data_IF_345911687173
#
_entry.id   IF_345911687173
#
_cell.length_a   1.000
_cell.length_b   1.000
_cell.length_c   1.000
_cell.angle_alpha   90.00
_cell.angle_beta   90.00
_cell.angle_gamma   90.00
#
_symmetry.space_group_name_H-M   'P 1'
#
loop_
_entity.id
_entity.type
_entity.pdbx_description
1 polymer ?
#
# COMPACT_ATOMS: atom_id res chain seq x y z
N UNK A 1 -16.50 -8.75 -21.85
CA UNK A 1 -15.50 -7.82 -22.20
C UNK A 1 -14.52 -8.08 -21.66
N UNK A 2 -13.42 -7.93 -21.85
CA UNK A 2 -11.70 -8.43 -21.15
C UNK A 2 -11.52 -7.46 -20.13
N UNK A 3 -11.50 -8.14 -18.64
CA UNK A 3 -11.08 -7.67 -17.89
C UNK A 3 -9.92 -7.35 -17.30
N UNK A 4 -9.17 -6.20 -16.44
CA UNK A 4 -7.63 -5.93 -16.66
C UNK A 4 -7.54 -7.41 -15.79
N UNK A 5 -7.71 -7.45 -14.94
CA UNK A 5 -7.77 -8.36 -13.71
C UNK A 5 -8.48 -9.70 -13.80
N UNK A 6 -8.34 -11.24 -13.93
CA UNK A 6 -8.86 -12.23 -14.17
C UNK A 6 -10.13 -12.10 -13.04
N UNK A 7 -11.74 -12.17 -13.15
CA UNK A 7 -12.42 -12.51 -11.82
C UNK A 7 -12.08 -13.43 -10.94
N UNK A 8 -11.75 -14.40 -11.11
CA UNK A 8 -11.03 -15.61 -10.20
C UNK A 8 -10.15 -15.05 -9.61
N UNK A 9 -9.00 -13.96 -10.41
CA UNK A 9 -7.77 -13.99 -9.50
C UNK A 9 -7.90 -13.54 -7.75
N UNK A 10 -6.92 -14.03 -7.12
CA UNK A 10 -6.18 -13.81 -6.03
C UNK A 10 -6.17 -12.13 -6.12
N UNK A 11 -5.61 -11.69 -6.86
CA UNK A 11 -5.46 -10.10 -6.64
C UNK A 11 -7.13 -9.60 -6.09
N UNK A 12 -7.74 -9.85 -7.24
CA UNK A 12 -9.16 -9.98 -6.53
C UNK A 12 -9.64 -10.08 -5.55
N UNK A 13 -9.28 -11.27 -4.99
CA UNK A 13 -9.68 -11.59 -3.80
C UNK A 13 -8.80 -10.84 -2.66
N UNK A 14 -7.52 -10.24 -2.41
CA UNK A 14 -6.59 -9.60 -1.58
C UNK A 14 -7.40 -7.64 -1.64
N UNK A 15 -7.63 -7.63 -2.72
CA UNK A 15 -8.26 -6.19 -2.92
C UNK A 15 -9.44 -6.05 -2.61
N UNK A 16 -10.49 -6.97 -3.04
CA UNK A 16 -11.89 -7.14 -2.21
C UNK A 16 -11.96 -6.61 -0.97
N UNK A 17 -11.10 -7.15 0.24
CA UNK A 17 -11.28 -7.18 1.44
C UNK A 17 -10.55 -5.77 1.92
N UNK A 18 -11.54 -4.67 2.60
CA UNK A 18 -11.01 -3.82 2.96
C UNK A 18 -10.35 -3.69 4.49
N UNK A 19 -10.19 -4.71 5.53
CA UNK A 19 -8.98 -4.89 6.15
C UNK A 19 -8.00 -5.32 5.64
N UNK A 20 -7.51 -6.12 4.58
CA UNK A 20 -6.51 -6.35 3.70
C UNK A 20 -6.11 -5.29 3.00
N UNK A 21 -7.03 -4.66 2.32
CA UNK A 21 -6.23 -2.78 1.59
C UNK A 21 -5.84 -2.08 2.85
N UNK A 22 -6.34 -1.68 3.93
CA UNK A 22 -6.02 -1.18 5.28
C UNK A 22 -4.60 -1.44 5.74
N UNK A 23 -4.30 -2.83 6.26
CA UNK A 23 -2.86 -3.56 6.49
C UNK A 23 -2.38 -3.17 5.34
N UNK A 24 -2.57 -3.35 4.01
CA UNK A 24 -1.53 -2.60 3.06
C UNK A 24 -1.18 -1.57 2.81
N UNK A 25 -2.01 -0.45 3.40
CA UNK A 25 -1.62 0.67 3.33
C UNK A 25 -0.85 0.96 4.77
N UNK A 26 -1.26 0.12 5.71
CA UNK A 26 -0.65 0.51 6.72
C UNK A 26 1.31 0.31 6.57
N UNK A 27 1.36 -0.72 6.10
CA UNK A 27 2.76 -1.40 6.09
C UNK A 27 3.54 -0.06 4.96
N UNK A 28 2.56 0.00 3.64
CA UNK A 28 3.10 1.11 2.49
C UNK A 28 3.21 2.29 3.23
N UNK A 29 2.52 2.83 4.18
CA UNK A 29 2.64 4.20 4.90
C UNK A 29 3.79 3.96 5.95
N UNK A 30 4.70 3.10 6.41
CA UNK A 30 5.90 3.01 6.96
C UNK A 30 7.04 3.04 6.14
N UNK A 31 6.94 2.33 5.39
CA UNK A 31 8.20 2.39 4.09
C UNK A 31 8.21 3.32 3.33
N UNK A 32 6.70 4.24 2.87
CA UNK A 32 6.86 5.03 2.39
C UNK A 32 7.84 6.52 3.11
N UNK A 33 7.25 6.62 3.95
CA UNK A 33 7.57 7.40 4.98
C UNK A 33 9.23 7.71 5.19
N UNK A 34 9.81 6.29 4.85
CA UNK A 34 11.23 6.36 5.03
C UNK A 34 12.04 6.52 3.24
N UNK A 35 11.05 6.36 1.99
CA UNK A 35 11.47 6.96 1.12
C UNK A 35 12.68 8.35 0.96
N UNK A 36 13.53 8.20 0.14
CA UNK A 36 14.48 9.35 -0.09
C UNK A 36 14.12 10.11 -0.65
N UNK A 37 13.27 9.45 -1.68
CA UNK A 37 12.37 10.46 -2.65
C UNK A 37 11.09 11.23 -1.98
N UNK A 38 11.02 10.44 -0.36
CA UNK A 38 9.58 11.08 -0.31
C UNK A 38 9.22 12.78 -0.18
N UNK A 39 10.40 13.41 -0.32
CA UNK A 39 10.15 14.96 -0.86
C UNK A 39 9.51 15.44 -1.65
N UNK A 40 9.59 15.07 -2.91
CA UNK A 40 8.30 14.92 -3.97
C UNK A 40 7.33 15.29 -3.80
N UNK A 41 6.93 14.35 -2.58
CA UNK A 41 5.10 14.65 -2.09
C UNK A 41 5.23 15.55 -1.05
N UNK A 42 5.86 15.86 -0.38
CA UNK A 42 6.52 17.19 0.54
C UNK A 42 5.93 18.62 -0.15
N UNK A 43 6.74 19.11 -2.14
CA UNK A 43 6.84 19.20 -2.46
C UNK A 43 5.42 19.92 -2.82
N UNK A 44 4.23 18.77 -3.14
CA UNK A 44 2.64 19.36 -3.21
C UNK A 44 2.17 19.88 -2.08
N UNK A 45 2.58 19.81 -1.08
CA UNK A 45 2.21 20.27 0.19
C UNK A 45 0.87 19.35 0.76
N UNK A 46 0.17 18.49 -0.45
CA UNK A 46 -0.55 17.83 -0.18
C UNK A 46 -0.57 16.17 0.82
N UNK A 47 0.67 15.96 1.07
CA UNK A 47 0.93 15.06 1.48
C UNK A 47 0.74 15.41 2.88
N UNK A 48 1.38 16.33 3.87
CA UNK A 48 1.62 16.29 5.03
C UNK A 48 0.13 17.61 5.10
N UNK A 49 -0.76 17.42 4.22
CA UNK A 49 -2.14 18.53 4.63
C UNK A 49 -2.86 17.18 4.63
N UNK A 50 -3.15 16.15 4.96
CA UNK A 50 -3.90 15.22 4.71
C UNK A 50 -3.26 13.59 4.30
N UNK A 51 -2.24 13.26 4.85
CA UNK A 51 -1.72 11.90 4.66
C UNK A 51 -2.66 10.89 4.59
N UNK A 52 -3.83 10.69 5.05
CA UNK A 52 -4.65 9.79 5.10
C UNK A 52 -5.67 10.30 3.86
N UNK A 53 -6.17 11.42 3.79
CA UNK A 53 -6.95 11.04 2.28
C UNK A 53 -6.00 10.87 1.07
N UNK A 54 -4.48 11.26 0.88
CA UNK A 54 -3.98 11.00 0.35
C UNK A 54 -3.87 8.96 -0.44
N UNK A 55 -3.28 8.72 1.11
CA UNK A 55 -3.59 7.32 0.66
C UNK A 55 -4.76 7.07 0.94
N UNK A 56 -6.17 7.24 0.72
CA UNK A 56 -7.21 6.49 0.26
C UNK A 56 -7.46 7.29 -1.09
N UNK A 57 -6.67 7.95 -1.40
CA UNK A 57 -6.96 8.86 -3.02
C UNK A 57 -5.93 7.22 -3.84
N UNK A 58 -4.98 7.06 -3.50
CA UNK A 58 -3.84 5.87 -3.82
C UNK A 58 -4.79 4.54 -3.81
N UNK A 59 -6.09 4.06 -2.61
CA UNK A 59 -6.67 3.20 -2.86
C UNK A 59 -7.26 3.02 -3.90
N UNK A 60 -8.06 4.43 -4.33
CA UNK A 60 -9.28 4.20 -5.16
C UNK A 60 -8.84 3.97 -5.99
N UNK A 61 -7.79 4.76 -6.77
CA UNK A 61 -7.07 4.57 -8.21
C UNK A 61 -6.71 2.58 -8.25
N UNK A 62 -5.84 2.19 -7.50
CA UNK A 62 -5.76 0.99 -7.73
C UNK A 62 -6.85 -0.13 -7.62
N UNK A 63 -7.80 0.16 -6.84
CA UNK A 63 -9.21 -0.57 -6.97
C UNK A 63 -10.15 -0.26 -8.39
N UNK A 64 -9.94 0.67 -9.16
CA UNK A 64 -10.45 1.46 -10.18
C UNK A 64 -9.68 0.77 -11.18
N UNK A 65 -8.66 0.41 -11.19
CA UNK A 65 -7.90 -1.11 -11.93
C UNK A 65 -7.64 -2.03 -11.92
N UNK A 66 -7.93 -2.62 -10.64
CA UNK A 66 -8.03 -4.08 -10.31
C UNK A 66 -9.67 -4.30 -10.60
N UNK A 67 -10.44 -3.81 -10.47
CA UNK A 67 -11.63 -3.90 -10.71
C UNK A 67 -12.48 -3.47 -11.82
N UNK A 68 -11.86 -3.13 -13.11
CA UNK A 68 -12.15 -2.57 -14.12
C UNK A 68 -11.79 -3.63 -15.79
N UNK A 69 -12.78 -2.69 -16.37
CA UNK A 69 -12.40 -3.93 -17.75
C UNK A 69 -10.83 -3.47 -18.59
N UNK A 70 -10.42 -3.98 -18.98
CA UNK A 70 -8.75 -3.74 -19.64
C UNK A 70 -8.59 -2.26 -20.31
N UNK A 71 -9.45 -1.49 -21.26
CA UNK A 71 -9.63 -0.31 -21.49
C UNK A 71 -9.32 0.64 -20.75
N UNK A 72 -10.42 0.31 -19.54
CA UNK A 72 -10.62 1.56 -18.35
C UNK A 72 -9.37 0.99 -17.77
N UNK A 73 -8.83 0.46 -17.37
CA UNK A 73 -7.61 0.22 -16.58
C UNK A 73 -6.69 1.10 -16.89
N UNK A 74 -6.32 0.00 -18.52
CA UNK A 74 -5.23 1.21 -19.13
C UNK A 74 -5.16 2.91 -19.27
N UNK A 75 -6.52 3.46 -19.59
CA UNK A 75 -6.38 4.77 -19.41
C UNK A 75 -7.08 5.55 -18.12
N UNK A 76 -6.82 4.31 -17.16
CA UNK A 76 -6.87 5.22 -15.53
C UNK A 76 -5.01 4.77 -15.02
N UNK A 77 -4.35 4.01 -15.59
CA UNK A 77 -2.78 4.28 -15.90
C UNK A 77 -2.23 4.99 -16.48
N UNK A 78 -2.77 5.43 -17.47
CA UNK A 78 -2.32 6.69 -18.65
C UNK A 78 -2.54 8.27 -17.83
N UNK A 79 -3.25 8.01 -16.87
CA UNK A 79 -3.99 9.38 -16.02
C UNK A 79 -3.05 9.75 -15.01
N UNK A 80 -2.81 8.48 -14.26
CA UNK A 80 -1.95 8.33 -12.91
C UNK A 80 -0.55 9.06 -13.69
N UNK A 81 0.09 8.47 -14.87
CA UNK A 81 1.06 8.61 -15.30
C UNK A 81 1.17 10.36 -16.10
N UNK A 82 0.33 10.45 -16.92
CA UNK A 82 0.39 12.28 -16.96
C UNK A 82 0.34 13.16 -15.35
N UNK A 83 -0.41 12.94 -14.44
CA UNK A 83 -0.47 13.45 -13.07
C UNK A 83 0.90 13.94 -12.73
N UNK A 84 1.89 12.29 -13.00
CA UNK A 84 3.18 12.81 -11.86
C UNK A 84 4.05 13.40 -13.10
N UNK A 85 3.74 13.50 -14.33
CA UNK A 85 4.34 14.62 -15.24
C UNK A 85 4.14 15.75 -14.75
N UNK A 86 2.81 16.44 -14.69
CA UNK A 86 2.88 17.36 -14.05
C UNK A 86 3.30 17.84 -13.42
N UNK A 87 3.77 17.12 -11.95
CA UNK A 87 3.90 16.93 -11.07
C UNK A 87 5.62 17.20 -10.66
N UNK A 88 6.41 16.79 -12.14
CA UNK A 88 7.97 16.72 -12.67
C UNK A 88 8.37 18.45 -13.19
N UNK A 89 6.57 18.31 -13.91
CA UNK A 89 6.91 19.90 -14.80
C UNK A 89 6.94 21.38 -13.74
N UNK A 90 6.23 20.81 -13.04
CA UNK A 90 5.88 21.94 -11.72
C UNK A 90 6.81 22.40 -10.59
N UNK A 91 7.63 21.12 -10.28
CA UNK A 91 8.56 21.03 -9.56
C UNK A 91 10.05 21.22 -10.40
N UNK A 92 10.19 21.32 -11.74
CA UNK A 92 10.97 21.86 -12.58
C UNK A 92 12.58 20.59 -12.87
N UNK A 93 11.66 19.53 -12.57
CA UNK A 93 12.78 18.50 -12.50
C UNK A 93 12.05 16.90 -12.44
N UNK A 94 13.09 15.63 -12.86
CA UNK A 94 12.46 14.63 -12.98
C UNK A 94 12.36 13.73 -11.62
N UNK A 95 11.06 13.07 -11.63
CA UNK A 95 11.24 12.07 -10.04
C UNK A 95 11.98 10.55 -10.64
N UNK A 96 12.88 10.50 -9.68
CA UNK A 96 13.64 9.61 -10.03
C UNK A 96 12.91 8.03 -10.48
N UNK A 97 13.49 7.39 -11.73
CA UNK A 97 13.14 6.09 -11.63
C UNK A 97 12.54 4.91 -10.88
N UNK A 98 13.90 4.88 -9.90
CA UNK A 98 13.82 4.04 -8.85
C UNK A 98 12.70 4.83 -7.60
N UNK A 99 12.61 5.81 -7.25
CA UNK A 99 11.31 6.02 -6.44
C UNK A 99 9.68 6.01 -7.27
N UNK A 100 9.62 5.69 -8.01
CA UNK A 100 8.37 5.11 -9.00
C UNK A 100 8.39 3.49 -8.74
N UNK A 101 9.08 3.05 -9.05
CA UNK A 101 9.35 1.21 -8.87
C UNK A 101 9.18 1.06 -7.48
N UNK A 102 9.72 1.87 -6.30
CA UNK A 102 9.60 1.18 -5.19
C UNK A 102 7.64 1.47 -4.89
N UNK A 103 7.37 2.77 -4.58
CA UNK A 103 6.01 2.76 -5.06
C UNK A 103 5.51 1.58 -5.15
N UNK A 104 5.64 0.61 -6.35
CA UNK A 104 4.86 -0.33 -7.18
C UNK A 104 5.24 -1.65 -6.19
N UNK A 105 6.74 -1.77 -5.76
CA UNK A 105 7.40 -2.55 -4.91
C UNK A 105 6.57 -2.75 -3.52
N UNK A 106 6.19 -1.56 -2.85
CA UNK A 106 5.58 -1.41 -2.11
C UNK A 106 4.12 -2.27 -2.08
N UNK A 107 3.16 -1.89 -3.10
CA UNK A 107 2.05 -2.09 -3.67
C UNK A 107 2.22 -3.72 -3.77
N UNK A 108 2.97 -4.64 -4.13
CA UNK A 108 3.41 -5.83 -4.46
C UNK A 108 3.58 -6.74 -2.90
N UNK A 109 4.49 -6.03 -2.47
CA UNK A 109 5.18 -6.61 -1.11
C UNK A 109 3.51 -6.40 -0.40
N UNK A 110 3.45 -5.53 0.01
CA UNK A 110 2.14 -5.56 0.82
C UNK A 110 0.65 -6.28 0.81
N UNK A 111 0.62 -6.17 -0.75
CA UNK A 111 -0.44 -7.17 -1.08
C UNK A 111 0.08 -8.53 -0.08
N UNK A 112 0.92 -8.93 -1.48
CA UNK A 112 1.29 -10.41 -0.20
C UNK A 112 0.83 -10.41 1.19
N UNK A 113 1.74 -9.79 1.82
CA UNK A 113 2.29 -9.76 3.08
C UNK A 113 0.85 -9.35 4.33
N UNK A 114 -0.13 -8.48 4.03
CA UNK A 114 -1.18 -8.39 4.37
C UNK A 114 -1.95 -9.79 4.12
N UNK A 115 -2.55 -9.98 3.58
CA UNK A 115 -3.29 -11.43 2.89
C UNK A 115 -2.64 -12.65 3.62
N UNK A 116 -1.47 -13.10 3.52
CA UNK A 116 -0.74 -13.85 4.49
C UNK A 116 -0.85 -13.38 6.30
N UNK A 117 -0.63 -12.24 6.21
CA UNK A 117 -1.15 -12.39 7.76
C UNK A 117 -2.42 -12.72 7.86
N UNK A 118 -3.41 -12.16 7.31
CA UNK A 118 -4.90 -12.06 7.94
C UNK A 118 -5.69 -13.90 7.42
N UNK A 119 -5.22 -14.24 6.03
CA UNK A 119 -5.82 -15.60 5.59
C UNK A 119 -4.87 -16.82 5.67
N UNK A 120 -4.07 -16.69 4.61
CA UNK A 120 -3.05 -17.84 4.42
C UNK A 120 -1.68 -17.86 3.59
N UNK A 121 -1.08 -18.37 3.98
CA UNK A 121 0.30 -18.06 2.83
C UNK A 121 0.03 -18.46 1.54
N UNK A 122 0.40 -17.87 0.60
CA UNK A 122 0.22 -17.80 -1.16
C UNK A 122 0.95 -18.75 -1.49
N UNK A 123 0.37 -19.69 -2.66
CA UNK A 123 1.10 -20.49 -3.22
C UNK A 123 2.51 -19.32 -3.97
N UNK A 124 3.56 -20.13 -4.88
CA UNK A 124 4.24 -19.63 -5.31
C UNK A 124 3.84 -19.08 -6.96
N UNK A 125 2.67 -19.90 -7.58
CA UNK A 125 1.99 -19.29 -8.78
C UNK A 125 1.03 -18.28 -7.89
N UNK A 126 0.30 -18.04 -7.17
CA UNK A 126 -0.62 -16.93 -7.01
C UNK A 126 0.51 -15.88 -6.32
N UNK A 127 1.66 -15.79 -5.86
CA UNK A 127 2.54 -14.90 -5.73
C UNK A 127 2.80 -14.00 -7.32
N UNK A 128 3.40 -15.07 -8.05
CA UNK A 128 3.54 -15.06 -9.36
C UNK A 128 2.49 -13.91 -10.14
N UNK A 129 1.18 -14.53 -9.70
CA UNK A 129 0.35 -13.50 -10.00
C UNK A 129 -0.34 -12.21 -9.95
N UNK A 130 0.42 -12.51 -8.73
CA UNK A 130 -0.12 -10.98 -7.54
C UNK A 130 0.77 -9.84 -8.34
N UNK A 131 2.46 -10.63 -8.47
CA UNK A 131 3.60 -9.67 -9.19
C UNK A 131 3.38 -9.58 -10.82
N UNK A 132 2.31 -10.22 -11.56
CA UNK A 132 2.49 -9.73 -13.19
C UNK A 132 1.18 -8.87 -13.44
N UNK A 133 -0.13 -8.69 -12.20
CA UNK A 133 -0.67 -7.84 -12.54
C UNK A 133 0.09 -6.35 -12.27
N UNK A 134 0.70 -6.21 -10.88
CA UNK A 134 1.33 -4.84 -10.99
C UNK A 134 2.68 -5.01 -11.84
N UNK A 135 3.57 -6.00 -12.37
CA UNK A 135 4.33 -5.47 -13.50
C UNK A 135 3.30 -5.16 -14.69
N UNK A 136 2.27 -5.44 -15.36
CA UNK A 136 1.77 -5.07 -16.12
C UNK A 136 1.03 -3.56 -16.32
N UNK A 137 0.59 -3.05 -14.61
CA UNK A 137 0.61 -1.80 -14.65
C UNK A 137 1.84 -0.76 -14.28
N UNK A 138 3.26 -1.39 -14.10
CA UNK A 138 4.23 -0.86 -14.38
C UNK A 138 4.54 -0.67 -15.72
N UNK A 139 4.56 -1.39 -16.60
CA UNK A 139 5.26 -1.42 -18.25
C UNK A 139 3.99 -0.61 -18.50
N UNK A 140 2.33 -0.34 -18.17
CA UNK A 140 2.00 1.15 -18.85
C UNK A 140 2.55 2.24 -18.20
N UNK A 141 2.89 2.25 -16.87
CA UNK A 141 3.10 3.59 -16.23
C UNK A 141 4.78 3.97 -16.85
N UNK A 142 5.28 3.37 -18.12
CA UNK A 142 6.13 2.98 -18.48
C UNK A 142 7.45 3.23 -17.50
N UNK A 143 7.34 2.64 -16.66
CA UNK A 143 8.75 2.18 -15.41
C UNK A 143 9.34 1.57 -16.23
N UNK A 144 10.95 1.98 -16.02
CA UNK A 144 11.94 1.03 -16.67
C UNK A 144 12.99 -0.07 -15.37
N UNK A 145 13.39 -0.87 -15.96
CA UNK A 145 14.54 -1.97 -15.40
C UNK A 145 13.36 -2.51 -14.37
N UNK A 146 12.10 -3.04 -14.67
CA UNK A 146 11.09 -4.04 -13.76
C UNK A 146 11.65 -5.85 -14.54
N UNK A 147 11.64 -6.41 -13.62
CA UNK A 147 12.38 -7.74 -13.64
C UNK A 147 10.60 -8.37 -14.28
N UNK A 148 10.96 -9.65 -14.72
CA UNK A 148 9.63 -10.44 -15.95
C UNK A 148 9.04 -11.33 -14.59
N UNK A 149 9.99 -11.55 -13.70
CA UNK A 149 9.20 -12.93 -13.02
C UNK A 149 9.50 -12.43 -11.22
N UNK A 150 8.60 -12.78 -10.76
CA UNK A 150 8.55 -12.57 -8.92
C UNK A 150 9.77 -13.06 -8.40
N UNK A 151 10.74 -14.09 -8.95
CA UNK A 151 12.07 -14.24 -7.98
C UNK A 151 12.67 -13.19 -8.37
N UNK A 152 12.46 -12.75 -9.65
CA UNK A 152 13.84 -11.80 -10.04
C UNK A 152 13.62 -10.33 -8.72
N UNK A 153 12.90 -9.98 -9.06
CA UNK A 153 12.02 -9.03 -8.18
C UNK A 153 12.36 -9.00 -7.07
N UNK A 154 12.54 -10.24 -6.07
CA UNK A 154 12.88 -10.30 -5.16
C UNK A 154 14.44 -9.68 -4.36
N UNK A 155 14.94 -10.17 -5.45
CA UNK A 155 16.38 -9.41 -5.14
C UNK A 155 16.52 -7.74 -5.40
N UNK A 156 15.64 -7.30 -6.34
CA UNK A 156 15.47 -5.88 -6.87
C UNK A 156 14.75 -5.01 -5.60
N UNK A 157 13.58 -5.91 -5.13
CA UNK A 157 13.40 -5.34 -3.97
C UNK A 157 13.96 -5.43 -2.83
N UNK A 158 14.99 -6.00 -2.23
CA UNK A 158 15.52 -6.18 -1.21
C UNK A 158 16.40 -5.06 -1.41
N UNK A 159 17.58 -4.92 -2.32
CA UNK A 159 18.33 -4.09 -2.97
C UNK A 159 17.91 -2.52 -2.81
N UNK A 160 16.54 -2.70 -3.14
CA UNK A 160 15.78 -1.11 -3.27
C UNK A 160 15.60 -1.01 -1.49
N UNK A 161 15.45 -1.92 -0.32
CA UNK A 161 15.31 -1.81 0.95
C UNK A 161 16.02 -1.21 1.76
N UNK A 162 17.13 -1.52 1.05
CA UNK A 162 18.80 -1.43 1.84
C UNK A 162 19.36 -0.19 1.28
N UNK A 163 19.54 0.36 0.20
CA UNK A 163 20.03 1.32 -0.80
C UNK A 163 18.92 2.71 -0.89
N UNK A 164 17.65 2.70 -0.94
CA UNK A 164 16.63 3.54 -1.13
C UNK A 164 16.14 4.55 0.23
N UNK A 165 15.97 3.55 0.96
CA UNK A 165 15.69 3.97 2.91
C UNK A 165 16.41 4.96 3.38
N UNK A 166 15.68 5.68 4.26
CA UNK A 166 16.45 6.81 4.74
C UNK A 166 15.48 7.30 5.66
N UNK A 167 15.66 7.09 7.57
CA UNK A 167 14.88 7.77 8.37
C UNK A 167 15.49 9.42 8.55
N UNK A 168 14.56 10.60 7.56
CA UNK A 168 14.55 12.02 7.73
C UNK A 168 14.25 12.59 8.30
N UNK A 169 13.80 13.88 8.31
CA UNK A 169 13.05 14.85 8.72
C UNK A 169 12.03 14.73 8.52
N UNK A 170 11.48 14.52 7.17
CA UNK A 170 10.14 14.07 6.58
C UNK A 170 9.73 13.15 7.33
N UNK A 171 10.25 12.19 7.68
CA UNK A 171 10.16 10.69 8.07
C UNK A 171 9.29 11.28 9.55
N UNK A 172 10.03 12.15 10.14
CA UNK A 172 9.49 12.03 11.63
C UNK A 172 8.33 12.77 11.49
N UNK A 173 8.21 14.04 10.42
CA UNK A 173 7.49 15.22 10.70
C UNK A 173 5.60 13.99 9.81
N UNK A 174 6.23 13.04 8.70
CA UNK A 174 4.94 12.40 8.48
C UNK A 174 4.22 11.64 9.74
N UNK A 175 5.13 10.98 10.57
CA UNK A 175 4.62 10.33 11.57
C UNK A 175 3.65 10.96 12.70
N UNK A 176 4.59 12.15 13.16
CA UNK A 176 3.73 13.54 13.18
C UNK A 176 2.43 13.69 13.06
N UNK A 177 2.47 13.97 11.84
CA UNK A 177 1.05 13.95 11.05
C UNK A 177 0.12 12.84 11.26
N UNK A 178 0.35 11.66 10.75
CA UNK A 178 -0.35 10.33 11.50
C UNK A 178 -0.79 10.29 12.70
N UNK A 179 -0.25 10.44 13.94
CA UNK A 179 -0.94 10.50 15.21
C UNK A 179 -1.90 11.92 15.08
N UNK A 180 -1.38 13.37 14.42
CA UNK A 180 -2.14 14.21 14.34
C UNK A 180 -3.77 13.91 13.53
N UNK A 181 -3.77 13.17 12.52
CA UNK A 181 -4.87 12.79 11.94
C UNK A 181 -6.06 11.54 12.46
N UNK A 182 -5.12 10.59 13.40
CA UNK A 182 -5.29 9.73 13.83
C UNK A 182 -5.86 9.78 14.98
N UNK A 183 -5.21 10.83 15.91
CA UNK A 183 -5.35 10.15 17.18
C UNK A 183 -4.58 9.62 18.00
N UNK A 184 -4.67 9.29 19.68
CA UNK A 184 -3.70 8.48 19.94
C UNK A 184 -3.29 6.84 19.96
N UNK A 185 -4.90 6.74 20.11
CA UNK A 185 -4.91 5.38 20.03
C UNK A 185 -5.12 4.85 18.43
N UNK A 186 -5.58 5.09 17.63
CA UNK A 186 -5.74 4.95 16.16
C UNK A 186 -4.17 4.73 15.77
N UNK A 187 -3.48 5.72 16.47
CA UNK A 187 -2.23 5.94 15.88
C UNK A 187 -1.36 4.89 16.46
N UNK A 188 -1.70 4.61 17.59
CA UNK A 188 -1.07 3.20 18.24
C UNK A 188 -1.22 1.77 17.82
N UNK A 189 -2.88 1.90 17.09
CA UNK A 189 -2.94 0.62 16.62
C UNK A 189 -2.38 0.61 15.37
N UNK A 190 -2.06 1.88 14.07
CA UNK A 190 -1.23 1.84 12.97
C UNK A 190 0.42 1.45 13.26
N UNK A 191 0.61 1.62 14.40
CA UNK A 191 2.37 1.32 14.51
C UNK A 191 2.34 0.07 14.62
N UNK A 192 1.38 -0.71 15.20
CA UNK A 192 1.42 -2.16 16.32
C UNK A 192 1.09 -3.20 14.93
N UNK A 193 0.23 -2.51 13.67
CA UNK A 193 -0.37 -3.29 12.27
C UNK A 193 1.26 -2.98 11.80
N UNK A 194 2.09 -1.83 11.73
CA UNK A 194 2.96 -1.31 10.95
C UNK A 194 3.82 -2.68 11.10
N UNK A 195 4.51 -3.04 13.00
CA UNK A 195 5.21 -4.07 13.31
C UNK A 195 4.96 -5.56 12.74
N UNK A 196 3.89 -6.14 12.25
CA UNK A 196 3.47 -7.07 12.11
C UNK A 196 3.77 -7.66 10.25
N UNK A 197 3.70 -6.27 9.43
CA UNK A 197 3.96 -6.06 7.94
C UNK A 197 5.24 -6.29 7.47
N UNK A 198 5.80 -4.86 8.28
CA UNK A 198 7.08 -4.43 7.72
C UNK A 198 8.28 -5.21 7.53
N UNK A 199 9.08 -5.03 6.66
CA UNK A 199 10.50 -5.63 6.65
C UNK A 199 10.98 -5.54 7.76
N UNK A 200 12.36 -6.01 7.93
CA UNK A 200 13.25 -6.09 8.95
C UNK A 200 14.11 -4.95 8.94
N UNK A 201 14.75 -4.42 7.64
CA UNK A 201 14.76 -2.88 7.65
C UNK A 201 14.21 -2.04 8.18
N UNK A 202 13.28 -1.71 7.47
CA UNK A 202 12.06 -0.77 7.75
C UNK A 202 12.30 -0.39 9.23
N UNK A 203 11.71 -2.16 10.02
CA UNK A 203 11.63 -1.89 11.32
C UNK A 203 12.95 -0.97 11.88
N UNK A 204 13.96 -1.51 11.59
CA UNK A 204 15.51 -0.93 12.40
C UNK A 204 15.44 0.86 12.45
N UNK A 205 14.55 1.24 10.69
CA UNK A 205 15.45 2.08 10.12
C UNK A 205 14.46 3.30 11.41
N UNK A 206 12.97 2.85 11.77
CA UNK A 206 11.94 3.09 12.32
C UNK A 206 11.90 2.85 13.80
N UNK A 207 13.13 2.19 14.20
CA UNK A 207 13.29 2.26 15.37
C UNK A 207 12.14 1.25 16.42
N UNK A 208 11.49 0.43 15.52
CA UNK A 208 10.51 -0.44 16.15
C UNK A 208 10.77 -1.35 17.05
N UNK A 209 10.03 -1.87 18.04
CA UNK A 209 10.36 -2.97 18.77
C UNK A 209 9.88 -4.41 17.88
N UNK A 210 10.51 -5.44 18.00
CA UNK A 210 10.29 -6.91 17.02
C UNK A 210 8.74 -7.52 17.52
N UNK A 211 8.30 -6.82 18.80
CA UNK A 211 7.13 -7.73 19.39
C UNK A 211 5.91 -6.77 18.94
N UNK A 212 4.67 -7.19 18.67
CA UNK A 212 3.58 -6.34 18.31
C UNK A 212 2.62 -7.00 19.21
N UNK A 213 2.04 -6.74 20.01
CA UNK A 213 0.65 -6.87 20.33
C UNK A 213 -0.26 -7.41 19.90
N UNK A 214 -0.81 -6.57 19.25
CA UNK A 214 -1.57 -7.05 17.83
C UNK A 214 -1.21 -8.85 17.58
N UNK A 215 -0.02 -9.24 17.71
CA UNK A 215 0.02 -10.63 17.13
C UNK A 215 -0.70 -11.69 18.25
N UNK A 216 -1.19 -11.43 19.26
CA UNK A 216 -2.40 -12.43 20.60
C UNK A 216 -3.05 -12.26 19.54
N UNK A 217 -4.02 -11.20 19.04
CA UNK A 217 -5.29 -10.90 19.02
C UNK A 217 -5.87 -10.93 17.30
N UNK A 218 -4.92 -11.31 16.56
CA UNK A 218 -4.57 -11.79 14.95
C UNK A 218 -5.96 -12.88 15.31
N UNK A 219 -6.03 -14.32 16.17
CA UNK A 219 -6.45 -15.13 15.89
C UNK A 219 -7.95 -14.88 16.36
N UNK A 220 -8.30 -14.30 17.54
CA UNK A 220 -9.37 -13.88 17.72
C UNK A 220 -10.09 -12.51 16.53
N UNK A 221 -9.36 -12.08 15.82
CA UNK A 221 -9.99 -11.14 14.87
C UNK A 221 -10.19 -12.17 13.79
N UNK A 222 -10.03 -12.72 13.38
CA UNK A 222 -10.02 -14.08 12.34
C UNK A 222 -11.43 -14.65 12.53
N UNK A 223 -11.41 -14.80 13.99
CA UNK A 223 -12.45 -16.00 14.48
C UNK A 223 -14.17 -14.41 14.18
N UNK A 224 -13.63 -13.34 15.29
CA UNK A 224 -14.71 -12.36 15.00
C UNK A 224 -14.74 -12.58 13.29
N UNK A 225 -14.23 -12.52 12.09
CA UNK A 225 -14.64 -12.22 10.67
C UNK A 225 -15.88 -13.54 10.41
N UNK A 226 -14.97 -14.62 11.07
CA UNK A 226 -15.90 -15.80 10.70
C UNK A 226 -17.42 -15.89 10.91
N UNK A 227 -17.84 -14.98 12.62
CA UNK A 227 -18.55 -14.49 12.60
C UNK A 227 -19.15 -13.50 12.37
N UNK A 228 -18.97 -12.40 11.28
CA UNK A 228 -19.14 -10.99 10.66
C UNK A 228 -19.07 -9.87 11.76
N UNK A 229 -18.45 -10.07 13.00
CA UNK A 229 -18.36 -9.17 13.98
C UNK A 229 -17.52 -7.53 13.38
N UNK A 230 -16.73 -8.58 12.80
CA UNK A 230 -15.62 -7.40 12.21
C UNK A 230 -15.64 -6.43 12.26
N UNK A 231 -17.03 -5.79 11.46
CA UNK A 231 -17.93 -4.54 11.01
C UNK A 231 -17.11 -3.67 12.13
N UNK A 232 -17.73 -4.27 13.52
CA UNK A 232 -17.68 -3.52 14.93
C UNK A 232 -16.37 -3.06 15.15
N UNK A 233 -15.19 -3.79 15.17
CA UNK A 233 -13.75 -3.52 15.17
C UNK A 233 -13.47 -2.43 14.00
N UNK A 234 -13.79 -2.72 12.91
CA UNK A 234 -13.21 -1.65 11.70
C UNK A 234 -14.24 -0.10 12.41
N UNK A 235 -15.58 -0.31 12.53
CA UNK A 235 -15.70 0.94 13.20
C UNK A 235 -15.01 1.75 13.94
N UNK A 236 -14.19 0.93 14.73
CA UNK A 236 -13.63 1.87 16.10
C UNK A 236 -12.15 1.87 15.71
N UNK A 237 -11.65 1.07 14.84
CA UNK A 237 -10.54 1.83 14.33
C UNK A 237 -10.27 2.93 13.61
N UNK A 238 -11.56 3.06 12.84
CA UNK A 238 -11.70 4.05 11.76
C UNK A 238 -11.78 5.04 11.70
N UNK A 239 -11.57 6.55 11.08
CA UNK A 239 -11.91 7.57 11.53
C UNK A 239 -12.95 7.88 10.92
N UNK A 240 -13.81 8.56 11.92
CA UNK A 240 -15.23 8.63 11.25
C UNK A 240 -15.34 9.68 9.85
N UNK A 241 -14.51 10.60 9.89
CA UNK A 241 -14.19 11.18 8.74
C UNK A 241 -13.92 10.86 7.25
N UNK A 242 -13.26 9.44 7.13
CA UNK A 242 -13.07 8.20 6.30
C UNK A 242 -14.03 7.07 6.23
N UNK A 243 -15.36 7.50 6.79
CA UNK A 243 -16.27 6.66 6.59
C UNK A 243 -16.91 6.01 5.14
N UNK A 244 -16.95 7.30 4.44
CA UNK A 244 -17.38 7.51 2.51
C UNK A 244 -16.24 6.23 1.81
N UNK A 245 -15.04 6.59 2.35
CA UNK A 245 -14.12 6.05 1.66
C UNK A 245 -13.59 4.86 2.13
N UNK A 246 -13.75 4.24 3.45
CA UNK A 246 -14.10 3.18 3.84
C UNK A 246 -14.73 2.11 3.49
N UNK A 247 -16.45 2.46 3.48
CA UNK A 247 -17.38 1.71 2.63
C UNK A 247 -17.05 1.27 1.38
N UNK A 248 -16.69 2.24 0.85
CA UNK A 248 -16.46 2.19 -0.99
C UNK A 248 -15.22 1.10 -0.83
N UNK A 249 -14.01 0.62 0.31
CA UNK A 249 -13.68 -0.40 -0.26
C UNK A 249 -14.31 -1.77 0.57
N UNK A 250 -15.54 -2.27 0.92
CA UNK A 250 -16.08 -3.08 0.35
C UNK A 250 -17.13 -2.85 -0.75
N UNK A 251 -16.77 -3.74 -1.63
CA UNK A 251 -17.33 -4.36 -3.12
C UNK A 251 -17.29 -5.65 -2.57
N UNK A 252 -18.93 -5.98 -2.62
CA UNK A 252 -19.48 -7.27 -2.61
C UNK A 252 -18.53 -8.46 -4.02
N UNK A 253 -17.52 -9.15 -4.50
CA UNK A 253 -17.47 -9.61 -5.22
C UNK A 253 -18.47 -10.83 -5.45
#
# INVERSE_FOLDING_TARGET
MKQFVKQDSIVRTIWGKSDTVLLIFAGAAAEFALNKAVDWLYFTGKLPADPLGRLFSTVTYARKIIFAEEQYALKTIDSIYHIHKSVEQNRGGAIPDWAYRDVLFMLIHYSIAAFELLERKLSAEEKQEVYDVFYRFGVQMKLKELQPKYTDWLEQREQHIQQDLKNSKYTKDLFKQFKKHLGSARYFFLIEAQKLLVPQRVRQLLSMRSFSWLTGFIPLYKLSRFLKADVLVKAVLLPKSYKKEIAALEVVV
#
